data_IF_774143213679
#
_entry.id   IF_774143213679
#
_cell.length_a   1.000
_cell.length_b   1.000
_cell.length_c   1.000
_cell.angle_alpha   90.00
_cell.angle_beta   90.00
_cell.angle_gamma   90.00
#
_symmetry.space_group_name_H-M   'P 1'
#
loop_
_entity.id
_entity.type
_entity.pdbx_description
1 polymer ?
#
# COMPACT_ATOMS: atom_id res chain seq x y z
N UNK A 1 -3.71 3.64 -5.60
CA UNK A 1 -4.79 2.66 -6.76
C UNK A 1 -3.88 2.21 -7.58
N UNK A 2 -2.95 2.18 -8.37
CA UNK A 2 -1.70 1.92 -9.23
C UNK A 2 -1.02 0.81 -8.33
N UNK A 3 -0.63 1.04 -6.35
CA UNK A 3 0.11 0.15 -6.04
C UNK A 3 -0.64 -0.99 -6.37
N UNK A 4 -2.32 -0.97 -5.65
CA UNK A 4 -3.22 -2.24 -5.22
C UNK A 4 -3.70 -2.78 -6.56
N UNK A 5 -4.20 -1.94 -7.66
CA UNK A 5 -5.40 -2.24 -8.56
C UNK A 5 -4.30 -2.27 -9.76
N UNK A 6 -3.02 -2.53 -10.18
CA UNK A 6 -2.03 -2.67 -11.24
C UNK A 6 -0.94 -3.55 -11.15
N UNK A 7 -0.92 -4.30 -10.45
CA UNK A 7 0.37 -4.97 -9.77
C UNK A 7 1.67 -4.11 -9.88
N UNK A 8 1.72 -2.83 -10.21
CA UNK A 8 2.76 -2.19 -9.66
C UNK A 8 3.47 -1.88 -8.31
N UNK A 9 2.37 -2.39 -7.39
CA UNK A 9 2.91 -2.40 -5.99
C UNK A 9 3.87 -2.93 -5.29
N UNK A 10 4.14 -3.65 -6.31
CA UNK A 10 5.67 -4.33 -6.24
C UNK A 10 7.09 -3.24 -6.34
N UNK A 11 7.11 -1.84 -6.64
CA UNK A 11 7.85 -1.37 -7.17
C UNK A 11 7.94 0.06 -6.91
N UNK A 12 6.64 0.71 -6.22
CA UNK A 12 6.23 1.78 -5.47
C UNK A 12 6.58 1.76 -4.01
N UNK A 13 7.48 2.34 -3.47
CA UNK A 13 7.36 2.52 -2.19
C UNK A 13 6.15 3.30 -1.30
N UNK A 14 4.59 2.69 -1.62
CA UNK A 14 3.34 3.34 -0.97
C UNK A 14 3.74 3.54 0.17
N UNK A 15 4.20 2.82 1.38
CA UNK A 15 4.18 2.82 2.72
C UNK A 15 5.23 3.93 2.99
N UNK A 16 5.97 4.10 2.57
CA UNK A 16 7.15 5.22 2.66
C UNK A 16 6.04 6.36 2.50
N UNK A 17 5.71 6.74 1.18
CA UNK A 17 4.73 7.72 0.49
C UNK A 17 3.79 7.83 1.34
N UNK A 18 3.01 7.59 2.08
CA UNK A 18 2.07 7.50 3.51
C UNK A 18 2.54 8.21 4.35
N UNK A 19 4.05 7.83 4.37
CA UNK A 19 4.28 8.57 6.03
C UNK A 19 5.34 9.81 5.30
N UNK A 20 5.75 9.91 4.27
CA UNK A 20 5.79 11.02 3.47
C UNK A 20 4.69 12.54 3.91
N UNK A 21 3.55 11.54 2.94
CA UNK A 21 2.75 12.91 3.31
C UNK A 21 2.04 12.73 4.60
N UNK A 22 2.01 12.23 5.86
CA UNK A 22 1.95 12.25 6.99
C UNK A 22 3.15 13.25 7.50
N UNK A 23 4.35 13.47 7.20
CA UNK A 23 5.44 14.60 7.18
C UNK A 23 5.19 15.54 6.93
N UNK A 24 4.50 15.88 5.37
CA UNK A 24 4.22 17.10 4.69
C UNK A 24 2.62 17.56 5.23
N UNK A 25 1.79 16.54 6.24
CA UNK A 25 0.57 17.01 5.94
C UNK A 25 0.00 18.38 6.16
N UNK A 26 0.77 19.24 7.26
CA UNK A 26 0.16 20.42 7.16
C UNK A 26 0.91 21.77 5.87
N UNK A 27 1.60 21.01 4.72
CA UNK A 27 1.61 21.62 3.10
C UNK A 27 0.74 21.30 2.20
N UNK A 28 0.85 19.65 2.55
CA UNK A 28 0.15 19.08 1.26
C UNK A 28 -1.54 20.00 0.79
N UNK A 29 -2.05 20.15 1.74
CA UNK A 29 -3.68 20.86 1.95
C UNK A 29 -3.25 22.50 1.90
N UNK A 30 -2.19 22.77 2.05
CA UNK A 30 -1.93 24.47 2.32
C UNK A 30 -3.07 25.14 1.03
N UNK A 31 -3.50 26.33 1.26
CA UNK A 31 -4.83 26.84 -0.04
C UNK A 31 -6.17 26.08 -0.08
N UNK A 32 -6.02 24.92 0.46
CA UNK A 32 -7.44 23.99 0.10
C UNK A 32 -8.18 23.83 1.43
N UNK A 33 -7.45 23.92 2.47
CA UNK A 33 -7.94 23.69 4.05
C UNK A 33 -6.89 24.88 4.76
N UNK A 34 -7.28 25.78 6.02
CA UNK A 34 -6.80 26.76 6.15
C UNK A 34 -5.49 26.14 7.40
N UNK A 35 -4.49 26.71 7.24
CA UNK A 35 -3.70 26.28 7.59
C UNK A 35 -3.57 25.91 10.02
N UNK A 36 -4.83 26.60 10.25
CA UNK A 36 -5.55 26.60 11.65
C UNK A 36 -5.57 25.37 11.77
N UNK A 37 -6.52 24.49 10.69
CA UNK A 37 -6.91 23.19 10.87
C UNK A 37 -6.52 21.81 10.16
N UNK A 38 -5.31 21.76 10.92
CA UNK A 38 -4.27 20.35 10.81
C UNK A 38 -4.99 18.89 10.95
N UNK A 39 -6.25 19.03 11.99
CA UNK A 39 -6.83 17.87 12.15
C UNK A 39 -8.07 17.60 10.75
N UNK A 40 -8.36 18.40 10.03
CA UNK A 40 -9.24 18.86 8.75
C UNK A 40 -8.55 18.37 7.60
N UNK A 41 -6.79 18.55 7.73
CA UNK A 41 -6.33 18.20 6.26
C UNK A 41 -5.92 16.67 6.91
N UNK A 42 -5.71 16.49 8.12
CA UNK A 42 -5.04 14.53 8.05
C UNK A 42 -6.24 13.89 8.05
N UNK A 43 -7.61 14.25 8.32
CA UNK A 43 -8.81 13.43 7.85
C UNK A 43 -9.14 13.54 6.72
N UNK A 44 -8.62 14.92 5.98
CA UNK A 44 -8.73 14.34 4.44
C UNK A 44 -7.91 13.51 3.74
N UNK A 45 -6.52 13.61 4.12
CA UNK A 45 -5.63 13.16 3.26
C UNK A 45 -5.62 11.56 3.42
N UNK A 46 -6.29 11.24 4.73
CA UNK A 46 -6.34 9.61 5.19
C UNK A 46 -7.79 8.96 4.12
N UNK A 47 -8.97 10.55 4.20
CA UNK A 47 -10.03 9.92 3.25
C UNK A 47 -9.82 9.53 1.84
N UNK A 48 -9.11 10.26 1.69
CA UNK A 48 -8.29 10.53 0.21
C UNK A 48 -7.96 9.15 -0.31
N UNK A 49 -6.90 9.03 0.26
CA UNK A 49 -6.02 7.74 0.23
C UNK A 49 -6.55 6.62 0.12
N UNK A 50 -7.46 6.48 1.45
CA UNK A 50 -8.22 5.21 1.60
C UNK A 50 -9.34 4.82 0.14
N UNK A 51 -10.04 5.86 -0.28
CA UNK A 51 -10.57 5.77 -1.06
C UNK A 51 -9.63 4.85 -2.63
N UNK A 52 -8.66 5.62 -2.74
CA UNK A 52 -8.28 5.27 -4.03
C UNK A 52 -7.30 3.81 -3.79
N UNK A 53 -7.09 3.62 -2.26
CA UNK A 53 -6.60 2.37 -2.29
C UNK A 53 -7.98 1.08 -2.20
N UNK A 54 -9.27 1.45 -1.76
CA UNK A 54 -10.24 0.74 -1.69
C UNK A 54 -10.63 0.84 -3.17
N UNK A 55 -10.69 1.57 -3.75
CA UNK A 55 -11.21 1.53 -5.34
C UNK A 55 -10.08 0.49 -6.26
N UNK A 56 -8.53 0.10 -5.73
CA UNK A 56 -7.62 -0.56 -6.33
C UNK A 56 -7.96 -1.86 -6.01
N UNK A 57 -7.85 -2.04 -4.72
CA UNK A 57 -8.51 -3.72 -4.06
C UNK A 57 -9.39 -4.40 -5.16
N UNK A 58 -11.17 -3.12 -5.34
CA UNK A 58 -12.07 -3.54 -6.11
C UNK A 58 -11.65 -3.47 -7.04
N UNK A 59 -11.18 -3.25 -7.90
CA UNK A 59 -10.32 -3.71 -9.45
C UNK A 59 -9.45 -5.02 -9.52
N UNK A 60 -8.87 -5.07 -7.59
CA UNK A 60 -7.94 -6.25 -8.31
C UNK A 60 -9.24 -7.57 -7.65
N UNK A 61 -9.99 -7.41 -6.64
CA UNK A 61 -11.16 -8.31 -6.63
C UNK A 61 -12.07 -8.85 -7.56
N UNK A 62 -12.36 -8.00 -8.67
CA UNK A 62 -13.09 -8.40 -9.92
C UNK A 62 -12.17 -9.20 -11.12
N UNK A 63 -11.33 -8.03 -11.19
CA UNK A 63 -9.53 -8.96 -11.79
C UNK A 63 -9.44 -10.57 -11.52
N UNK A 64 -9.53 -10.69 -9.90
CA UNK A 64 -9.49 -12.29 -9.40
C UNK A 64 -10.73 -12.80 -10.23
N UNK A 65 -11.65 -12.44 -10.18
CA UNK A 65 -13.12 -13.15 -10.35
C UNK A 65 -13.48 -13.60 -11.51
N UNK A 66 -12.88 -12.76 -12.66
CA UNK A 66 -13.06 -12.78 -13.97
C UNK A 66 -11.93 -13.74 -14.56
N UNK A 67 -10.69 -13.34 -13.80
CA UNK A 67 -9.58 -14.49 -14.41
C UNK A 67 -9.46 -15.84 -13.87
N UNK A 68 -10.18 -16.13 -12.87
CA UNK A 68 -10.95 -17.56 -11.81
C UNK A 68 -9.61 -18.17 -11.70
N UNK A 69 -9.62 -19.81 -11.89
CA UNK A 69 -8.17 -20.36 -11.75
C UNK A 69 -7.06 -20.54 -12.87
N UNK A 70 -7.59 -19.62 -14.17
CA UNK A 70 -6.56 -19.35 -15.44
C UNK A 70 -5.03 -18.64 -14.90
N UNK A 71 -5.25 -17.74 -13.74
CA UNK A 71 -4.42 -16.92 -13.01
C UNK A 71 -3.33 -17.84 -12.05
N UNK A 72 -3.78 -19.24 -11.68
CA UNK A 72 -2.69 -20.23 -11.23
C UNK A 72 -1.69 -20.65 -12.45
N UNK A 73 -2.51 -21.14 -13.51
CA UNK A 73 -1.79 -21.63 -14.87
C UNK A 73 -1.08 -20.28 -15.29
N UNK A 74 -0.96 -18.96 -15.14
CA UNK A 74 -0.14 -18.14 -15.97
C UNK A 74 1.17 -18.20 -15.53
N UNK A 75 1.81 -18.52 -16.93
CA UNK A 75 3.50 -18.32 -16.95
C UNK A 75 4.21 -17.27 -15.48
N UNK A 76 5.12 -16.87 -15.39
CA UNK A 76 5.52 -15.89 -14.34
C UNK A 76 6.18 -14.47 -15.26
N UNK A 77 6.21 -13.77 -14.81
CA UNK A 77 6.79 -12.24 -15.54
C UNK A 77 7.05 -11.29 -14.38
N UNK A 78 8.03 -10.18 -15.41
CA UNK A 78 8.46 -9.15 -14.21
C UNK A 78 7.47 -8.60 -12.98
N UNK A 79 5.93 -8.53 -13.43
CA UNK A 79 4.80 -8.36 -12.71
C UNK A 79 4.05 -8.74 -11.65
N UNK A 80 4.07 -10.39 -12.25
CA UNK A 80 3.58 -11.66 -11.80
C UNK A 80 4.14 -12.84 -11.47
N UNK A 81 3.86 -13.38 -10.39
CA UNK A 81 4.85 -14.21 -9.60
C UNK A 81 3.83 -15.23 -9.04
N UNK A 82 3.76 -16.29 -9.39
CA UNK A 82 2.46 -17.55 -9.32
C UNK A 82 3.05 -17.49 -7.89
N UNK A 83 3.96 -17.38 -7.70
CA UNK A 83 4.15 -18.13 -6.03
C UNK A 83 3.93 -16.60 -4.66
N UNK A 84 3.31 -15.76 -5.29
CA UNK A 84 3.10 -15.02 -4.38
C UNK A 84 1.40 -14.95 -4.84
N UNK A 85 0.97 -15.25 -5.68
CA UNK A 85 -0.70 -15.86 -5.51
C UNK A 85 -1.08 -16.66 -4.79
N UNK A 86 0.13 -17.84 -4.94
CA UNK A 86 0.12 -19.23 -3.82
C UNK A 86 -0.23 -19.02 -2.48
N UNK A 87 0.79 -17.89 -2.34
CA UNK A 87 1.40 -17.60 -0.60
C UNK A 87 -0.01 -16.66 -0.15
N UNK A 88 -0.01 -16.04 -0.96
CA UNK A 88 -1.38 -15.17 -0.69
C UNK A 88 -2.90 -16.43 -0.22
N UNK A 89 -2.50 -17.34 -0.85
CA UNK A 89 -3.81 -17.99 -1.18
C UNK A 89 -3.92 -19.15 0.22
N UNK A 90 -2.59 -19.46 0.72
CA UNK A 90 -2.19 -19.87 2.61
C UNK A 90 -2.87 -19.44 2.58
N UNK A 91 -2.12 -18.17 2.83
CA UNK A 91 -2.80 -17.09 3.86
C UNK A 91 -4.21 -16.53 4.17
N UNK A 92 -4.60 -16.89 2.91
CA UNK A 92 -6.27 -16.24 3.00
C UNK A 92 -7.15 -17.65 3.28
N UNK A 93 -6.44 -18.95 2.83
CA UNK A 93 -6.90 -20.09 3.94
C UNK A 93 -6.60 -20.50 5.22
N UNK A 94 -5.70 -20.14 5.97
CA UNK A 94 -5.59 -19.63 7.16
C UNK A 94 -6.44 -18.60 8.05
N UNK A 95 -6.19 -17.52 7.49
CA UNK A 95 -7.62 -16.17 8.33
C UNK A 95 -8.58 -16.09 7.74
N UNK A 96 -9.02 -16.49 6.94
CA UNK A 96 -10.36 -16.60 6.20
C UNK A 96 -10.43 -14.58 6.09
N UNK A 97 -11.55 -14.64 5.85
CA UNK A 97 -11.63 -13.21 5.62
C UNK A 97 -11.16 -11.87 5.98
N UNK A 98 -10.34 -11.91 7.20
CA UNK A 98 -9.51 -11.06 7.72
C UNK A 98 -8.22 -10.87 7.06
N UNK A 99 -8.05 -11.62 6.11
CA UNK A 99 -6.89 -11.58 5.29
C UNK A 99 -6.82 -10.30 4.66
N UNK A 100 -8.15 -9.96 4.38
CA UNK A 100 -8.07 -8.50 3.24
C UNK A 100 -7.61 -7.18 4.23
N UNK A 101 -7.81 -7.75 5.50
CA UNK A 101 -7.82 -6.52 6.30
C UNK A 101 -6.14 -6.66 6.95
N UNK A 102 -5.62 -7.69 7.01
CA UNK A 102 -4.35 -8.25 7.27
C UNK A 102 -2.97 -7.65 6.57
N UNK A 103 -3.56 -8.04 5.55
CA UNK A 103 -2.80 -8.16 4.19
C UNK A 103 -2.01 -7.10 4.30
N UNK A 104 -3.11 -5.87 3.95
CA UNK A 104 -2.40 -4.43 3.90
C UNK A 104 -0.90 -4.53 4.81
N UNK A 105 -0.77 -4.83 6.07
CA UNK A 105 0.36 -4.51 6.36
C UNK A 105 1.44 -5.48 5.64
N UNK A 106 1.36 -6.01 4.98
CA UNK A 106 2.11 -7.17 4.66
C UNK A 106 2.21 -6.67 3.14
N UNK A 107 3.66 -6.25 2.89
CA UNK A 107 3.79 -6.08 1.45
C UNK A 107 3.48 -7.01 0.33
N UNK A 108 4.07 -7.61 -0.03
CA UNK A 108 3.68 -8.68 -1.42
C UNK A 108 2.07 -9.24 -0.78
N UNK A 109 1.66 -9.66 0.05
CA UNK A 109 0.12 -10.08 0.29
C UNK A 109 -0.62 -9.61 -0.11
N UNK A 110 -0.56 -7.97 0.07
CA UNK A 110 -1.70 -6.85 -0.11
C UNK A 110 -1.82 -6.59 -1.21
N UNK A 111 -1.13 -6.88 -2.31
CA UNK A 111 -1.28 -7.02 -3.76
C UNK A 111 -1.76 -8.07 -4.18
N UNK A 112 -1.66 -9.16 -3.73
CA UNK A 112 -2.49 -10.78 -4.40
C UNK A 112 -3.67 -10.84 -3.53
N UNK A 113 -3.82 -10.40 -2.10
CA UNK A 113 -5.19 -10.31 -1.43
C UNK A 113 -6.37 -10.33 -2.07
N UNK A 114 -6.49 -9.38 -2.70
CA UNK A 114 -7.58 -8.75 -3.37
C UNK A 114 -8.33 -9.79 -4.09
N UNK A 115 -6.75 -10.49 -5.66
CA UNK A 115 -6.88 -11.11 -6.38
C UNK A 115 -7.33 -12.28 -5.90
N UNK A 116 -7.16 -12.88 -4.75
CA UNK A 116 -7.34 -14.22 -4.29
C UNK A 116 -8.63 -14.35 -3.95
N UNK A 117 -8.82 -13.34 -3.18
CA UNK A 117 -10.75 -13.04 -2.84
C UNK A 117 -11.59 -13.29 -3.81
N UNK A 118 -11.03 -12.55 -4.98
CA UNK A 118 -11.85 -12.78 -6.29
C UNK A 118 -11.85 -14.01 -6.81
N UNK A 119 -10.83 -14.59 -6.88
CA UNK A 119 -10.45 -16.48 -7.32
C UNK A 119 -11.51 -17.39 -6.49
N UNK A 120 -11.29 -16.80 -4.92
CA UNK A 120 -12.08 -18.13 -4.31
C UNK A 120 -13.30 -17.54 -4.41
N UNK A 121 -13.92 -16.48 -4.60
CA UNK A 121 -15.14 -16.24 -5.12
C UNK A 121 -15.90 -15.81 -3.71
N UNK A 122 -15.12 -14.94 -2.98
CA UNK A 122 -15.02 -14.36 -1.49
C UNK A 122 -16.32 -13.59 -1.35
N UNK A 123 -17.68 -13.32 -0.55
CA UNK A 123 -18.54 -12.97 -0.38
C UNK A 123 -18.21 -11.75 -0.48
N UNK A 124 -18.80 -10.93 -1.52
CA UNK A 124 -18.38 -9.24 -1.91
C UNK A 124 -18.68 -8.56 -0.58
N UNK A 125 -19.75 -8.73 0.01
CA UNK A 125 -20.10 -7.91 1.30
C UNK A 125 -18.99 -7.86 2.70
N UNK A 126 -18.16 -9.06 2.60
CA UNK A 126 -17.39 -9.52 4.13
C UNK A 126 -16.47 -8.52 3.17
N UNK A 127 -15.92 -9.16 2.15
CA UNK A 127 -14.38 -8.61 0.85
C UNK A 127 -14.73 -7.08 1.29
N UNK A 128 -15.67 -6.59 0.98
CA UNK A 128 -15.54 -4.73 1.48
C UNK A 128 -15.86 -4.11 2.17
N UNK A 129 -16.60 -4.79 3.63
CA UNK A 129 -16.33 -4.11 4.88
C UNK A 129 -14.57 -4.37 5.55
N UNK A 130 -13.91 -5.27 5.16
CA UNK A 130 -12.50 -5.81 5.46
C UNK A 130 -11.67 -4.73 4.40
N UNK A 131 -11.78 -4.45 3.55
CA UNK A 131 -11.21 -3.60 2.41
C UNK A 131 -11.24 -1.91 2.72
N UNK A 132 -12.86 -1.53 3.43
CA UNK A 132 -12.45 -0.59 4.13
C UNK A 132 -12.22 -0.31 5.08
N UNK A 133 -12.44 -0.66 6.18
CA UNK A 133 -12.12 -0.55 7.29
C UNK A 133 -10.48 -0.85 7.60
N UNK A 134 -9.76 -2.04 6.81
CA UNK A 134 -8.28 -2.07 6.20
C UNK A 134 -7.83 -0.93 5.98
N UNK A 135 -8.21 0.05 4.90
CA UNK A 135 -7.85 1.12 4.21
C UNK A 135 -7.67 2.06 5.30
N UNK A 136 -8.61 2.33 5.96
CA UNK A 136 -8.61 3.55 6.54
C UNK A 136 -7.72 3.58 7.80
N UNK A 137 -7.51 2.19 8.40
CA UNK A 137 -6.26 1.76 9.75
C UNK A 137 -4.81 1.89 9.12
N UNK A 138 -4.86 1.09 7.82
CA UNK A 138 -3.66 1.55 7.07
C UNK A 138 -3.16 2.81 7.18
N UNK A 139 -3.93 3.49 6.33
CA UNK A 139 -3.76 5.08 5.74
C UNK A 139 -3.27 6.23 6.81
N UNK A 140 -4.67 5.32 8.03
CA UNK A 140 -4.34 6.46 8.94
C UNK A 140 -2.90 5.96 10.08
N UNK A 141 -2.56 4.89 10.33
CA UNK A 141 -1.00 4.51 10.99
C UNK A 141 -0.24 5.28 10.37
N UNK A 142 0.12 5.10 9.09
CA UNK A 142 1.46 6.00 8.53
C UNK A 142 1.25 7.39 8.03
N UNK A 143 0.11 7.92 7.95
CA UNK A 143 -0.29 9.33 8.22
C UNK A 143 0.49 10.12 9.37
N UNK A 144 -0.26 9.27 10.13
CA UNK A 144 -0.24 9.78 11.54
C UNK A 144 0.99 9.95 12.00
N UNK A 145 1.79 8.53 12.10
CA UNK A 145 2.88 8.37 12.34
C UNK A 145 3.74 9.05 11.68
N UNK A 146 3.85 9.54 10.57
CA UNK A 146 4.48 10.44 10.02
C UNK A 146 4.22 12.04 10.40
N UNK A 147 3.33 12.70 10.31
CA UNK A 147 2.61 13.62 11.23
C UNK A 147 3.32 13.78 12.91
N UNK A 148 3.21 12.75 13.41
CA UNK A 148 3.40 13.04 15.02
C UNK A 148 5.13 12.68 15.28
N UNK A 149 5.47 11.72 14.49
CA UNK A 149 6.63 11.82 14.53
C UNK A 149 8.03 12.98 14.09
N UNK A 150 7.41 13.66 13.35
CA UNK A 150 7.95 15.04 12.68
C UNK A 150 7.86 16.03 13.96
N UNK A 151 6.55 15.97 14.67
CA UNK A 151 6.24 16.79 15.32
C UNK A 151 7.58 16.93 16.52
N UNK A 152 7.32 15.68 16.71
CA UNK A 152 8.29 15.07 18.09
C UNK A 152 9.74 15.60 17.90
N UNK A 153 10.16 15.13 16.46
CA UNK A 153 11.90 15.48 16.51
C UNK A 153 11.72 16.99 16.18
N UNK A 154 11.12 17.82 15.56
CA UNK A 154 11.28 18.88 15.85
C UNK A 154 10.74 19.96 16.99
N UNK A 155 10.09 19.28 17.67
CA UNK A 155 9.86 19.71 18.92
C UNK A 155 11.32 19.42 20.20
N UNK A 156 11.59 18.69 20.41
CA UNK A 156 12.92 17.77 21.01
C UNK A 156 14.19 18.08 20.25
N UNK A 157 14.26 17.86 19.12
CA UNK A 157 15.45 18.15 18.43
C UNK A 157 15.61 19.34 17.74
N UNK A 158 14.90 20.24 17.83
CA UNK A 158 15.02 20.81 16.42
C UNK A 158 15.23 20.59 15.13
N UNK A 159 14.96 19.61 14.85
CA UNK A 159 15.15 18.63 13.27
C UNK A 159 13.40 17.92 12.66
N UNK A 160 13.87 19.07 11.65
CA UNK A 160 12.65 19.16 10.72
C UNK A 160 12.23 17.86 9.63
N UNK A 161 12.31 16.33 9.39
CA UNK A 161 12.13 15.92 8.67
C UNK A 161 11.91 16.22 7.51
N UNK A 162 10.95 17.06 6.94
CA UNK A 162 10.13 17.63 5.81
C UNK A 162 11.44 18.70 5.12
N UNK A 163 12.44 18.87 6.04
CA UNK A 163 13.54 19.62 5.34
C UNK A 163 14.60 18.65 4.71
N UNK A 164 14.75 17.39 5.37
CA UNK A 164 15.39 16.11 4.58
C UNK A 164 14.68 15.51 3.57
N UNK A 165 13.47 15.34 3.40
CA UNK A 165 12.44 14.47 2.50
C UNK A 165 13.09 14.00 1.56
N UNK A 166 13.48 14.68 0.81
CA UNK A 166 14.24 14.52 -0.78
C UNK A 166 15.92 13.26 -0.19
N UNK A 167 16.00 13.27 0.18
CA UNK A 167 17.39 12.41 1.14
C UNK A 167 16.39 10.90 1.86
N UNK A 168 15.73 11.11 2.32
CA UNK A 168 15.05 10.28 2.77
C UNK A 168 14.06 9.02 1.41
N UNK A 169 13.20 10.10 0.55
CA UNK A 169 12.80 9.54 -0.41
C UNK A 169 14.09 8.85 -1.41
N UNK A 170 15.33 9.19 -1.40
CA UNK A 170 15.83 9.02 -2.43
C UNK A 170 16.84 7.61 -1.69
N UNK A 171 16.73 7.58 -0.29
CA UNK A 171 17.65 6.42 0.26
C UNK A 171 17.00 5.38 0.28
N UNK A 172 15.18 5.78 0.31
CA UNK A 172 14.10 4.31 0.85
C UNK A 172 13.70 3.96 -1.02
N UNK A 173 14.17 4.82 -2.17
CA UNK A 173 13.70 4.07 -3.29
C UNK A 173 15.08 3.65 -3.61
N UNK A 174 16.67 3.88 -3.27
CA UNK A 174 17.67 3.06 -3.43
C UNK A 174 17.54 2.11 -2.59
N UNK A 175 17.21 2.04 -1.30
CA UNK A 175 17.28 0.65 -0.76
C UNK A 175 16.07 -0.28 -1.52
N UNK A 176 14.89 0.13 -1.87
CA UNK A 176 13.91 -1.04 -2.18
C UNK A 176 14.52 -1.05 -3.78
N UNK A 177 15.47 -0.12 -4.44
CA UNK A 177 15.31 -0.64 -6.11
C UNK A 177 16.34 -1.35 -6.03
N UNK A 178 17.36 -1.01 -5.08
CA UNK A 178 19.40 -1.70 -5.59
C UNK A 178 18.72 -3.45 -5.41
N UNK A 179 17.87 -4.18 -4.47
CA UNK A 179 17.99 -5.53 -4.42
C UNK A 179 17.14 -6.37 -5.56
N UNK A 180 16.11 -5.49 -5.97
CA UNK A 180 15.57 -5.76 -7.20
C UNK A 180 16.36 -5.24 -9.07
N UNK A 181 16.85 -4.49 -8.83
CA UNK A 181 18.05 -4.48 -10.07
C UNK A 181 18.83 -5.33 -10.00
N UNK A 182 19.22 -5.71 -9.13
CA UNK A 182 20.64 -7.18 -8.51
C UNK A 182 20.19 -8.42 -9.11
N UNK A 183 18.77 -8.77 -8.34
CA UNK A 183 17.95 -9.57 -8.88
C UNK A 183 17.79 -9.73 -10.41
N UNK A 184 17.26 -8.61 -10.91
CA UNK A 184 16.96 -8.64 -12.39
C UNK A 184 18.36 -9.17 -13.33
N UNK A 185 19.31 -8.51 -13.16
CA UNK A 185 21.00 -8.83 -13.49
C UNK A 185 21.45 -10.14 -13.49
N UNK A 186 21.25 -10.42 -12.45
CA UNK A 186 21.38 -11.87 -11.86
C UNK A 186 20.72 -12.97 -12.75
N UNK A 187 19.35 -12.55 -13.17
CA UNK A 187 18.48 -13.77 -13.83
C UNK A 187 18.89 -13.39 -15.15
N UNK A 188 18.90 -12.43 -15.82
CA UNK A 188 19.56 -12.28 -17.09
C UNK A 188 21.10 -12.65 -17.50
N UNK A 189 21.79 -13.65 -16.27
CA UNK A 189 23.14 -13.88 -16.60
C UNK A 189 23.15 -15.49 -16.50
N UNK A 190 21.96 -16.14 -16.65
CA UNK A 190 21.65 -17.31 -16.17
C UNK A 190 20.73 -18.23 -17.57
#
# INVERSE_FOLDING_TARGET
>A
FAETGLFAGFFLPGDSLLFVTGVLSASLMSGVIPDDQIVLKLIALIFLISISGIAGNIFGYWFGKKGGKKLYTREDSLLFKKQHLINATIFYEKHGALTIFIARFIPFIRTFAPIVAGTVDMDYKKFISYNISGSFVWSASFILAGHYLNGYLLAKYNYNIGEHLGYIVLFIVLVTTIPFITKMLFSLKK
#
